data_IF_028871832676
#
_entry.id   IF_028871832676
#
_cell.length_a   1.000
_cell.length_b   1.000
_cell.length_c   1.000
_cell.angle_alpha   90.00
_cell.angle_beta   90.00
_cell.angle_gamma   90.00
#
_symmetry.space_group_name_H-M   'P 1'
#
loop_
_entity.id
_entity.type
_entity.pdbx_description
1 polymer ?
#
# COMPACT_ATOMS: atom_id res chain seq x y z
N UNK A 1 -8.08 -14.44 -19.64
CA UNK A 1 -7.73 -13.67 -18.89
C UNK A 1 -6.83 -11.93 -19.29
N UNK A 2 -6.59 -11.91 -20.20
CA UNK A 2 -5.45 -11.18 -20.98
C UNK A 2 -6.32 -9.38 -20.90
N UNK A 3 -7.41 -9.27 -20.80
CA UNK A 3 -8.21 -7.91 -21.11
C UNK A 3 -8.09 -7.06 -20.34
N UNK A 4 -7.84 -7.31 -18.62
CA UNK A 4 -7.76 -6.30 -17.70
C UNK A 4 -6.47 -5.60 -17.50
N UNK A 5 -5.40 -5.87 -18.10
CA UNK A 5 -4.42 -5.43 -18.25
C UNK A 5 -3.94 -4.40 -18.93
N UNK A 6 -5.03 -4.55 -20.15
CA UNK A 6 -5.03 -3.21 -21.39
C UNK A 6 -5.83 -2.31 -20.79
N UNK A 7 -6.72 -2.38 -20.19
CA UNK A 7 -7.75 -1.57 -19.88
C UNK A 7 -6.71 -0.28 -18.30
N UNK A 8 -5.65 -0.71 -18.24
CA UNK A 8 -4.72 -0.56 -17.23
C UNK A 8 -3.68 0.41 -17.25
N UNK A 9 -3.07 -0.43 -18.67
CA UNK A 9 -1.59 0.57 -19.24
C UNK A 9 -1.79 1.95 -19.77
N UNK A 10 -2.99 2.60 -19.32
CA UNK A 10 -3.06 4.14 -18.68
C UNK A 10 -1.94 4.64 -17.63
N UNK A 11 -1.79 3.68 -16.48
CA UNK A 11 -1.52 3.73 -15.31
C UNK A 11 0.01 4.23 -15.11
N UNK A 12 0.92 3.37 -16.11
CA UNK A 12 2.01 3.72 -15.79
C UNK A 12 2.84 5.07 -16.34
N UNK A 13 2.17 6.17 -17.22
CA UNK A 13 2.75 7.15 -18.06
C UNK A 13 1.70 8.28 -16.72
N UNK A 14 0.75 8.08 -16.04
CA UNK A 14 0.20 8.44 -14.98
C UNK A 14 0.88 8.51 -13.57
N UNK A 15 1.20 7.64 -13.17
CA UNK A 15 1.62 7.75 -11.74
C UNK A 15 3.10 7.30 -11.80
N UNK A 16 4.34 6.95 -12.78
CA UNK A 16 5.39 6.59 -12.19
C UNK A 16 6.36 7.86 -11.84
N UNK A 17 6.15 8.67 -12.74
CA UNK A 17 6.99 9.70 -11.83
C UNK A 17 6.29 10.11 -11.22
N UNK A 18 5.77 10.21 -10.20
CA UNK A 18 4.60 10.49 -8.66
C UNK A 18 6.06 9.26 -7.74
N UNK A 19 5.48 7.92 -8.49
CA UNK A 19 6.39 6.72 -7.92
C UNK A 19 7.43 7.36 -7.29
N UNK A 20 8.35 7.73 -8.63
CA UNK A 20 9.92 7.81 -8.25
C UNK A 20 10.10 9.42 -7.01
N UNK A 21 9.34 10.19 -7.66
CA UNK A 21 9.31 11.99 -7.00
C UNK A 21 9.14 11.21 -5.30
N UNK A 22 8.46 10.56 -5.05
CA UNK A 22 7.96 9.95 -3.82
C UNK A 22 9.17 8.83 -3.25
N UNK A 23 9.61 7.87 -3.58
CA UNK A 23 10.45 7.42 -3.51
C UNK A 23 11.80 8.56 -3.46
N UNK A 24 11.88 9.17 -3.86
CA UNK A 24 13.22 10.16 -3.73
C UNK A 24 13.03 10.96 -2.16
N UNK A 25 11.77 11.35 -2.31
CA UNK A 25 11.00 12.28 -1.14
C UNK A 25 11.25 11.43 0.25
N UNK A 26 10.84 10.12 0.46
CA UNK A 26 10.90 9.48 1.62
C UNK A 26 12.32 8.57 1.58
N UNK A 27 12.94 8.02 0.51
CA UNK A 27 14.14 7.95 0.73
C UNK A 27 13.74 6.62 0.89
N UNK A 28 12.60 5.79 0.56
CA UNK A 28 12.63 4.89 1.05
C UNK A 28 11.45 4.02 -0.61
N UNK A 29 11.64 2.69 -0.64
CA UNK A 29 10.94 1.83 -1.53
C UNK A 29 9.22 2.59 -1.73
N UNK A 30 9.32 3.02 -2.92
CA UNK A 30 7.60 3.00 -3.01
C UNK A 30 6.79 1.98 -3.87
N UNK A 31 5.61 1.80 -3.53
CA UNK A 31 4.92 0.54 -4.55
C UNK A 31 3.58 1.01 -4.65
N UNK A 32 3.04 0.63 -5.74
CA UNK A 32 1.61 1.23 -5.91
C UNK A 32 1.05 -0.72 -6.24
N UNK A 33 -0.44 -0.28 -6.15
CA UNK A 33 -0.77 -1.83 -6.40
C UNK A 33 -2.42 -1.46 -6.05
N UNK A 34 -3.09 -2.72 -6.84
CA UNK A 34 -4.65 -2.85 -6.77
C UNK A 34 -5.18 -3.81 -6.20
N UNK A 35 -6.45 -3.48 -5.38
CA UNK A 35 -7.51 -4.45 -4.91
C UNK A 35 -7.47 -5.78 -6.05
N UNK A 36 -7.03 -6.95 -5.44
CA UNK A 36 -7.31 -8.56 -5.86
C UNK A 36 -8.10 -9.08 -4.95
N UNK A 37 -9.61 -9.99 -4.87
CA UNK A 37 -10.38 -10.31 -4.04
C UNK A 37 -9.39 -9.94 -2.55
N UNK A 38 -8.64 -10.80 -1.91
CA UNK A 38 -8.44 -10.69 -0.58
C UNK A 38 -7.06 -10.06 -0.36
N UNK A 39 -6.23 -9.44 -1.53
CA UNK A 39 -4.99 -9.17 -1.92
C UNK A 39 -5.16 -8.12 -2.37
N UNK A 40 -3.78 -7.46 -2.47
CA UNK A 40 -3.34 -6.32 -3.16
C UNK A 40 -2.12 -7.14 -4.33
N UNK A 41 -2.51 -6.74 -5.65
CA UNK A 41 -1.48 -6.75 -6.68
C UNK A 41 -0.42 -6.00 -6.55
N UNK A 42 0.98 -6.24 -7.00
CA UNK A 42 1.64 -5.11 -6.89
C UNK A 42 2.20 -5.04 -8.49
N UNK A 43 1.61 -3.49 -9.14
CA UNK A 43 1.59 -3.32 -10.51
C UNK A 43 3.46 -2.67 -10.55
N UNK A 44 3.73 -1.79 -9.59
CA UNK A 44 4.59 -0.24 -9.75
C UNK A 44 5.74 -0.75 -8.74
N UNK A 45 7.09 -0.40 -8.88
CA UNK A 45 7.86 -0.37 -7.70
C UNK A 45 8.90 1.34 -7.60
N UNK A 46 8.91 1.94 -7.02
CA UNK A 46 10.49 3.03 -7.32
C UNK A 46 10.88 2.98 -6.10
N UNK A 47 12.51 2.80 -6.58
CA UNK A 47 13.40 2.79 -5.02
C UNK A 47 14.31 4.38 -5.46
N UNK A 48 14.26 4.32 -4.30
CA UNK A 48 15.18 6.05 -4.12
C UNK A 48 16.91 5.86 -4.92
N UNK A 49 17.04 6.74 -5.55
CA UNK A 49 18.08 6.79 -6.92
C UNK A 49 19.38 5.85 -6.44
N UNK A 50 19.67 6.73 -4.85
CA UNK A 50 21.01 6.33 -3.88
C UNK A 50 21.03 4.88 -3.51
N UNK A 51 19.84 4.46 -3.71
CA UNK A 51 19.63 3.29 -3.14
C UNK A 51 19.78 2.17 -4.05
N UNK A 52 19.44 2.43 -5.63
CA UNK A 52 20.01 1.50 -7.03
C UNK A 52 20.96 0.50 -6.56
N UNK A 53 20.54 -0.85 -6.36
CA UNK A 53 21.67 -1.97 -6.33
C UNK A 53 22.08 -2.17 -4.51
N UNK A 54 21.89 -1.38 -3.72
CA UNK A 54 22.53 -1.64 -2.58
C UNK A 54 21.62 -2.71 -1.77
N UNK A 55 20.12 -2.65 -1.66
CA UNK A 55 19.62 -3.40 -0.78
C UNK A 55 19.23 -4.71 -1.41
N UNK A 56 18.91 -5.45 -0.92
CA UNK A 56 18.30 -7.41 -1.28
C UNK A 56 16.77 -6.86 -1.33
N UNK A 57 16.30 -5.74 -1.87
CA UNK A 57 14.93 -6.32 -2.39
C UNK A 57 14.20 -6.97 -3.39
N UNK A 58 13.46 -8.23 -2.74
CA UNK A 58 12.73 -8.97 -3.84
C UNK A 58 11.78 -8.13 -4.46
N UNK A 59 11.83 -8.13 -5.91
CA UNK A 59 11.27 -7.80 -6.90
C UNK A 59 9.74 -8.45 -6.29
N UNK A 60 8.79 -7.95 -6.05
CA UNK A 60 7.66 -8.11 -5.99
C UNK A 60 6.46 -7.63 -6.89
N UNK A 61 7.11 -7.16 -7.76
CA UNK A 61 5.98 -6.51 -9.40
C UNK A 61 5.32 -7.94 -9.67
N UNK A 62 4.10 -7.55 -9.76
CA UNK A 62 3.18 -9.10 -10.14
C UNK A 62 3.02 -9.60 -9.07
N UNK A 63 3.52 -9.71 -7.82
CA UNK A 63 2.90 -10.48 -6.90
C UNK A 63 2.02 -10.00 -6.29
N UNK A 64 1.46 -11.05 -5.32
CA UNK A 64 0.17 -10.66 -4.18
C UNK A 64 0.72 -11.05 -2.92
N UNK A 65 -0.34 -9.90 -2.09
CA UNK A 65 -0.29 -10.24 -0.43
C UNK A 65 -1.32 -9.95 0.01
N UNK A 66 -1.87 -10.49 1.34
CA UNK A 66 -3.27 -9.93 1.79
C UNK A 66 -3.07 -8.71 2.41
N UNK A 67 -4.60 -8.43 2.45
CA UNK A 67 -5.21 -7.17 2.50
C UNK A 67 -4.76 -6.76 4.29
N UNK A 68 -5.30 -7.42 4.68
CA UNK A 68 -5.15 -7.47 6.04
C UNK A 68 -3.83 -6.98 6.99
N UNK A 69 -2.79 -7.72 6.25
CA UNK A 69 -1.60 -7.87 7.27
C UNK A 69 -0.28 -6.70 5.98
N UNK A 70 -0.70 -5.97 5.52
CA UNK A 70 0.51 -4.98 4.67
C UNK A 70 -0.03 -3.37 4.88
N UNK A 71 0.59 -2.47 4.81
CA UNK A 71 0.03 -0.89 4.62
C UNK A 71 -0.31 -0.72 3.75
N UNK A 72 -0.08 -0.80 2.37
CA UNK A 72 -0.88 -0.56 1.46
C UNK A 72 -2.18 -1.45 1.47
N UNK A 73 -2.41 -2.92 1.27
CA UNK A 73 -3.57 -3.72 1.73
C UNK A 73 -4.04 -3.29 2.90
N UNK A 74 -3.90 -2.51 3.93
CA UNK A 74 -4.31 -2.26 5.23
C UNK A 74 -5.03 -0.43 4.93
N UNK A 75 -4.24 0.24 3.84
CA UNK A 75 -4.74 1.29 2.97
C UNK A 75 -5.89 1.14 2.20
N UNK A 76 -5.99 0.28 1.70
CA UNK A 76 -6.86 -0.14 0.77
C UNK A 76 -8.15 -0.77 1.04
N UNK A 77 -8.27 -1.32 1.81
CA UNK A 77 -9.31 -2.25 2.60
C UNK A 77 -9.98 -1.24 3.21
N UNK A 78 -9.61 -0.20 4.56
CA UNK A 78 -10.09 0.38 5.65
C UNK A 78 -11.19 1.68 4.72
N UNK A 79 -10.51 1.29 3.22
CA UNK A 79 -11.34 2.64 2.57
C UNK A 79 -12.37 2.33 1.23
N UNK A 80 -12.25 0.65 1.69
CA UNK A 80 -13.96 0.22 0.68
C UNK A 80 -14.88 0.22 1.49
N UNK A 81 -15.95 0.19 1.39
CA UNK A 81 -17.25 -0.16 2.18
C UNK A 81 -17.46 -0.54 2.98
N UNK A 82 -17.50 -0.62 4.53
CA UNK A 82 -17.66 -0.80 5.47
C UNK A 82 -18.33 -2.34 5.88
N UNK A 83 -19.39 -2.67 4.58
CA UNK A 83 -19.81 -4.10 4.94
C UNK A 83 -19.35 -4.48 3.70
N UNK A 84 -18.52 -4.80 3.16
CA UNK A 84 -17.43 -6.00 2.18
C UNK A 84 -16.15 -5.70 2.73
N UNK A 85 -15.92 -5.10 3.99
CA UNK A 85 -14.91 -5.86 4.78
C UNK A 85 -14.03 -7.05 5.13
N UNK A 86 -15.08 -7.86 5.69
CA UNK A 86 -15.07 -8.78 5.68
C UNK A 86 -15.10 -10.07 4.82
N UNK A 87 -15.59 -9.81 3.10
CA UNK A 87 -15.72 -10.38 2.18
C UNK A 87 -13.87 -10.18 1.60
N UNK A 88 -12.96 -8.88 2.26
CA UNK A 88 -11.64 -8.64 1.72
C UNK A 88 -10.46 -9.47 2.94
N UNK A 89 -11.73 -10.23 3.86
CA UNK A 89 -10.70 -10.89 4.79
C UNK A 89 -10.59 -12.61 4.51
N UNK A 90 -9.76 -13.29 4.74
CA UNK A 90 -9.97 -14.39 4.38
C UNK A 90 -10.41 -15.26 5.59
N UNK A 91 -11.32 -16.33 5.75
CA UNK A 91 -11.62 -16.88 6.90
C UNK A 91 -10.52 -17.43 7.60
N UNK A 92 -9.83 -17.79 7.73
CA UNK A 92 -8.50 -17.82 8.35
C UNK A 92 -6.69 -17.19 8.26
N UNK A 93 -6.60 -15.87 8.67
CA UNK A 93 -5.98 -14.93 8.68
C UNK A 93 -4.58 -15.29 8.88
N UNK A 94 -3.58 -15.27 7.81
CA UNK A 94 -2.38 -16.41 8.55
C UNK A 94 -1.26 -15.35 9.04
N UNK A 95 -1.03 -15.74 10.15
CA UNK A 95 0.32 -15.78 10.77
C UNK A 95 1.42 -15.44 10.58
N UNK A 96 2.29 -14.54 9.86
CA UNK A 96 3.62 -14.49 9.32
C UNK A 96 4.73 -14.28 10.23
N UNK A 97 3.99 -13.32 11.10
CA UNK A 97 5.18 -12.82 11.92
C UNK A 97 4.33 -12.77 13.52
N UNK A 98 4.89 -12.37 14.65
CA UNK A 98 4.30 -12.49 16.12
C UNK A 98 2.81 -11.46 15.94
N UNK A 99 3.60 -9.98 15.39
CA UNK A 99 2.84 -8.78 15.19
C UNK A 99 1.92 -8.92 14.17
N UNK A 100 1.58 -10.23 13.43
CA UNK A 100 0.36 -10.32 12.64
C UNK A 100 -0.88 -10.37 13.15
N UNK A 101 -1.86 -8.99 12.69
CA UNK A 101 -3.05 -9.43 13.52
C UNK A 101 -4.13 -10.32 12.72
N UNK A 102 -4.30 -11.50 13.58
CA UNK A 102 -5.12 -12.47 12.79
C UNK A 102 -6.50 -12.62 13.32
N UNK A 103 -6.63 -11.88 14.34
CA UNK A 103 -7.97 -12.06 14.97
C UNK A 103 -8.93 -10.87 14.23
N UNK A 104 -10.45 -11.32 13.90
CA UNK A 104 -10.89 -10.63 12.45
C UNK A 104 -11.35 -9.38 13.55
N UNK A 105 -12.17 -9.34 14.40
CA UNK A 105 -12.53 -8.11 15.23
C UNK A 105 -11.06 -7.01 15.42
N UNK A 106 -10.08 -7.79 15.98
CA UNK A 106 -9.14 -7.03 15.67
C UNK A 106 -8.56 -6.20 14.47
N UNK A 107 -8.57 -7.03 13.47
CA UNK A 107 -8.70 -6.63 12.26
C UNK A 107 -9.50 -5.33 11.43
N UNK A 108 -10.92 -5.47 11.88
CA UNK A 108 -11.95 -4.51 12.03
C UNK A 108 -12.05 -3.30 12.54
N UNK A 109 -11.11 -3.06 14.05
CA UNK A 109 -10.69 -2.28 14.91
C UNK A 109 -9.86 -1.38 14.14
N UNK A 110 -8.77 -2.07 13.43
CA UNK A 110 -7.06 -1.17 12.74
C UNK A 110 -7.63 -0.79 11.82
N UNK A 111 -8.63 -1.17 10.92
CA UNK A 111 -9.38 -0.94 9.55
C UNK A 111 -10.45 0.49 9.85
N UNK A 112 -10.87 0.51 11.12
CA UNK A 112 -11.37 1.86 11.64
C UNK A 112 -10.41 3.15 12.12
N UNK A 113 -9.61 2.53 12.98
CA UNK A 113 -8.18 3.17 12.92
C UNK A 113 -7.74 3.97 11.64
N UNK A 114 -7.21 2.74 10.77
CA UNK A 114 -6.99 3.41 9.54
C UNK A 114 -7.87 4.32 8.95
N UNK A 115 -8.91 4.24 8.72
CA UNK A 115 -10.01 4.99 7.95
C UNK A 115 -9.83 6.26 8.60
N UNK A 116 -9.86 6.62 9.73
CA UNK A 116 -10.11 7.67 10.77
C UNK A 116 -8.79 8.38 10.61
N UNK A 117 -7.55 7.81 11.06
CA UNK A 117 -6.24 8.64 10.39
C UNK A 117 -5.99 8.38 9.16
N UNK A 118 -6.50 8.35 7.99
CA UNK A 118 -5.87 8.35 6.88
C UNK A 118 -4.93 7.96 6.05
N UNK A 119 -4.09 6.51 7.18
CA UNK A 119 -3.32 6.21 6.61
C UNK A 119 -3.04 4.71 7.43
N UNK A 120 -2.72 3.62 6.54
CA UNK A 120 -2.25 2.36 7.42
C UNK A 120 -0.60 2.45 8.01
N UNK A 121 -0.70 1.68 8.48
CA UNK A 121 0.75 1.14 9.49
C UNK A 121 0.88 -0.46 9.41
N UNK A 122 2.07 -1.04 8.84
CA UNK A 122 2.45 -2.24 9.15
C UNK A 122 3.48 -2.31 9.73
N UNK A 123 3.32 -2.42 10.77
CA UNK A 123 4.39 -2.83 12.08
C UNK A 123 5.15 -4.32 11.99
N UNK A 124 5.98 -4.49 11.09
CA UNK A 124 6.73 -5.73 10.71
C UNK A 124 5.41 -7.13 10.74
N UNK A 125 4.25 -7.07 10.16
CA UNK A 125 3.11 -8.00 10.42
C UNK A 125 3.08 -8.93 9.58
N UNK A 126 3.56 -8.35 7.65
CA UNK A 126 3.92 -9.69 6.78
C UNK A 126 5.45 -9.66 6.47
N UNK A 127 6.56 -8.80 6.75
CA UNK A 127 7.69 -8.95 6.77
C UNK A 127 8.35 -8.97 8.29
N UNK A 128 9.47 -9.93 8.06
CA UNK A 128 10.05 -9.55 9.63
C UNK A 128 10.81 -8.09 9.89
N UNK A 129 11.19 -7.40 10.34
CA UNK A 129 12.01 -5.89 10.71
C UNK A 129 11.81 -5.00 9.85
N UNK A 130 10.26 -4.86 8.88
CA UNK A 130 10.05 -4.14 7.75
C UNK A 130 9.06 -3.38 8.79
N UNK A 131 8.46 -2.26 8.12
CA UNK A 131 7.78 -1.29 8.86
C UNK A 131 7.28 -0.38 7.36
N UNK A 132 6.12 -0.46 7.33
CA UNK A 132 5.49 0.12 6.05
C UNK A 132 4.35 1.25 6.66
N UNK A 133 4.35 2.39 5.69
CA UNK A 133 2.67 2.99 5.74
C UNK A 133 2.29 3.06 4.44
N UNK A 134 0.86 3.43 4.21
CA UNK A 134 0.50 2.76 3.11
C UNK A 134 -0.98 3.99 3.19
N UNK A 135 -1.31 4.70 2.16
CA UNK A 135 -2.53 5.28 1.46
C UNK A 135 -3.34 4.85 0.54
N UNK A 136 -4.30 4.95 0.86
CA UNK A 136 -5.75 4.94 -0.64
C UNK A 136 -5.45 5.85 -1.88
N UNK A 137 -5.51 5.39 -3.28
CA UNK A 137 -5.33 6.09 -4.29
C UNK A 137 -7.17 6.02 -4.67
N UNK A 138 -7.52 7.23 -5.39
CA UNK A 138 -8.30 7.40 -5.88
C UNK A 138 -8.48 8.06 -6.95
N UNK A 139 -9.45 7.46 -8.10
CA UNK A 139 -9.19 8.50 -9.03
C UNK A 139 -10.21 9.91 -9.06
N UNK A 140 -10.13 10.63 -10.39
CA UNK A 140 -10.81 11.82 -10.20
C UNK A 140 -12.16 11.78 -10.27
N UNK A 141 -13.28 10.54 -10.03
CA UNK A 141 -14.30 10.52 -10.00
C UNK A 141 -14.43 10.20 -8.25
N UNK A 142 -13.50 10.11 -7.53
CA UNK A 142 -13.60 10.44 -6.07
C UNK A 142 -13.78 8.36 -5.74
N UNK A 143 -13.43 7.87 -6.79
CA UNK A 143 -13.66 6.00 -6.73
C UNK A 143 -12.42 5.48 -6.32
N UNK A 144 -12.29 4.86 -4.99
CA UNK A 144 -10.97 3.93 -4.55
C UNK A 144 -10.93 3.22 -5.82
N UNK A 145 -9.60 2.96 -6.38
CA UNK A 145 -9.01 2.32 -7.31
C UNK A 145 -7.64 1.63 -7.15
N UNK A 146 -6.92 2.34 -6.19
CA UNK A 146 -5.10 1.80 -6.22
C UNK A 146 -5.05 2.13 -4.50
N UNK A 147 -3.90 1.55 -3.82
CA UNK A 147 -2.92 2.02 -2.67
C UNK A 147 -1.71 2.66 -3.19
N UNK A 148 -0.77 3.16 -2.24
CA UNK A 148 0.42 3.26 -2.81
C UNK A 148 1.09 3.53 -1.09
N UNK A 149 1.87 2.88 -1.00
CA UNK A 149 2.92 2.50 0.22
C UNK A 149 4.54 2.94 0.57
N UNK A 150 5.12 3.31 1.41
CA UNK A 150 6.39 3.32 1.30
C UNK A 150 6.83 2.17 2.67
N UNK A 151 8.03 1.71 2.47
CA UNK A 151 8.34 0.73 3.23
C UNK A 151 10.13 0.30 3.23
N UNK A 152 10.39 0.40 4.54
CA UNK A 152 11.97 0.34 4.79
C UNK A 152 12.29 -0.86 5.66
N UNK A 153 13.10 -0.77 6.44
CA UNK A 153 13.94 -1.11 7.76
C UNK A 153 13.43 -0.34 8.78
N UNK A 154 13.18 -1.66 10.20
CA UNK A 154 11.85 -1.00 11.45
C UNK A 154 12.85 0.18 11.93
N UNK A 155 14.36 -0.35 11.67
CA UNK A 155 15.36 0.41 12.77
C UNK A 155 15.39 2.35 12.42
N UNK A 156 14.97 2.49 11.09
CA UNK A 156 15.17 3.55 10.23
C UNK A 156 13.33 4.30 9.97
N UNK A 157 12.59 3.12 9.95
CA UNK A 157 11.02 3.54 9.89
C UNK A 157 10.64 3.98 11.56
N UNK A 158 10.67 4.31 12.00
CA UNK A 158 10.29 5.17 13.89
C UNK A 158 8.96 5.84 13.36
N UNK A 159 8.32 5.80 14.30
CA UNK A 159 6.82 6.37 14.10
C UNK A 159 6.64 8.03 13.79
N UNK A 160 7.81 8.91 14.01
CA UNK A 160 8.00 10.11 13.40
C UNK A 160 8.16 10.22 11.49
N UNK A 161 8.95 8.92 11.31
CA UNK A 161 9.51 8.95 9.87
C UNK A 161 8.15 7.91 9.18
N UNK A 162 7.18 7.58 9.73
CA UNK A 162 6.33 6.74 9.09
C UNK A 162 5.55 7.61 9.19
N UNK A 163 5.21 8.66 9.80
CA UNK A 163 4.30 9.70 9.99
C UNK A 163 4.62 10.52 9.05
N UNK A 164 6.08 10.92 8.70
CA UNK A 164 6.35 11.83 8.08
C UNK A 164 6.08 11.68 6.34
N UNK A 165 6.32 10.20 6.32
CA UNK A 165 6.35 9.38 4.98
C UNK A 165 4.59 9.28 4.48
N UNK A 166 3.53 9.23 5.57
CA UNK A 166 2.24 9.22 5.45
C UNK A 166 2.09 10.42 5.25
N UNK A 167 2.16 12.07 5.02
CA UNK A 167 1.99 13.09 4.52
C UNK A 167 2.99 13.00 3.47
N UNK A 168 3.89 12.43 2.46
CA UNK A 168 4.35 12.39 1.83
C UNK A 168 3.55 11.44 0.74
N UNK A 169 2.99 10.56 1.00
CA UNK A 169 1.99 9.76 0.45
C UNK A 169 1.08 10.10 0.39
N UNK A 170 0.18 10.76 0.92
CA UNK A 170 -1.11 11.86 1.02
C UNK A 170 -1.01 12.73 -0.07
N UNK A 171 -0.19 13.39 -0.15
CA UNK A 171 0.52 14.51 -1.27
C UNK A 171 0.02 13.49 -2.70
N UNK A 172 1.30 12.27 -2.89
CA UNK A 172 1.25 11.83 -4.47
C UNK A 172 -0.13 10.86 -4.32
N UNK A 173 -1.58 10.54 -3.54
CA UNK A 173 -1.86 10.17 -4.50
C UNK A 173 -3.08 11.89 -4.34
N UNK A 174 -3.00 12.42 -3.93
CA UNK A 174 -4.03 13.50 -4.63
C UNK A 174 -3.74 13.94 -5.89
N UNK A 175 -1.95 14.13 -6.25
CA UNK A 175 -1.74 14.02 -7.54
C UNK A 175 -1.93 13.14 -8.57
N UNK A 176 -2.07 12.04 -8.22
CA UNK A 176 -2.26 10.61 -8.91
C UNK A 176 -3.52 10.57 -8.83
N UNK A 177 -4.85 11.31 -8.34
CA UNK A 177 -6.12 10.89 -8.35
C UNK A 177 -6.50 11.91 -9.60
N UNK A 178 -5.60 13.37 -10.00
CA UNK A 178 -5.99 14.03 -10.94
C UNK A 178 -5.52 13.48 -11.85
N UNK A 179 -4.69 12.74 -12.15
CA UNK A 179 -4.34 11.83 -13.32
C UNK A 179 -4.87 10.75 -13.55
N UNK A 180 -5.52 9.71 -12.97
CA UNK A 180 -6.48 8.75 -13.64
C UNK A 180 -7.56 8.48 -13.33
N UNK A 181 -8.34 8.63 -14.80
CA UNK A 181 -9.37 8.73 -15.66
C UNK A 181 -10.08 7.18 -15.29
N UNK A 182 -11.15 6.67 -14.70
CA UNK A 182 -11.65 6.17 -14.69
C UNK A 182 -13.39 6.22 -14.39
#
# INVERSE_FOLDING_TARGET
MPLFINQHLGYPNAVYDILVDTAGRTGEIVYFGLPYGTKVLYLYVAHPADRLGVLPYRDILGETAYLYCTGIGKAILAHMPQEEWLEHIPEEPVRYQPNTITDVEAILDELERTRKRGYAIDNSERDPNVRCVGVPVYNAKGKLVAGISTSGPAVTMTDEKLLECAGILQNASLKMRDRIYG
#
